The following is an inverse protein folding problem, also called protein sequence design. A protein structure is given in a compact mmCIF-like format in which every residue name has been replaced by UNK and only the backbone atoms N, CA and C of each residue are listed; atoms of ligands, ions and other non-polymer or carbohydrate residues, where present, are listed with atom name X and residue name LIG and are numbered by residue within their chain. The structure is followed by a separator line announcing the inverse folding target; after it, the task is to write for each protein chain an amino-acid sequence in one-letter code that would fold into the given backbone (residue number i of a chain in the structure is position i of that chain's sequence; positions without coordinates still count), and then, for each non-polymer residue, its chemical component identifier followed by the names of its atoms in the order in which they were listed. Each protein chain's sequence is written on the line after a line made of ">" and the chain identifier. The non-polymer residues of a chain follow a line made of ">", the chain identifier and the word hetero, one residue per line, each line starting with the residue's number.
data_IF_890961652904
#
_entry.id   IF_890961652904
#
_cell.length_a   1.000
_cell.length_b   1.000
_cell.length_c   1.000
_cell.angle_alpha   90.00
_cell.angle_beta   90.00
_cell.angle_gamma   90.00
#
_symmetry.space_group_name_H-M   'P 1'
#
loop_
_entity.id
_entity.type
_entity.pdbx_description
1 polymer ?
#
# COMPACT_ATOMS: atom_id res chain seq x y z
N UNK A 1 -34.26 39.68 -0.51
CA UNK A 1 -34.57 38.24 -0.18
C UNK A 1 -34.12 38.07 1.56
N UNK A 2 -34.82 37.47 2.36
CA UNK A 2 -34.96 37.20 3.87
C UNK A 2 -33.83 36.68 4.10
N UNK A 3 -33.03 37.55 4.99
CA UNK A 3 -31.61 36.64 5.48
C UNK A 3 -31.82 35.26 5.83
N UNK A 4 -32.97 34.55 6.16
CA UNK A 4 -33.05 33.03 5.99
C UNK A 4 -33.08 32.12 5.37
N UNK A 5 -33.28 33.13 3.94
CA UNK A 5 -33.53 32.63 2.88
C UNK A 5 -31.66 32.38 2.27
N UNK A 6 -31.06 33.02 2.99
CA UNK A 6 -29.37 33.17 2.19
C UNK A 6 -29.32 32.25 3.42
N UNK A 7 -29.37 31.20 4.76
CA UNK A 7 -28.91 31.12 5.16
C UNK A 7 -29.64 29.42 5.02
N UNK A 8 -30.83 28.96 4.92
CA UNK A 8 -31.69 28.13 4.51
C UNK A 8 -31.03 27.31 2.87
N UNK A 9 -30.88 28.22 2.07
CA UNK A 9 -29.60 28.32 0.48
C UNK A 9 -27.75 27.81 0.98
N UNK A 10 -27.59 28.22 1.77
CA UNK A 10 -26.31 28.10 2.30
C UNK A 10 -26.56 26.27 2.38
N UNK A 11 -27.25 26.40 3.58
CA UNK A 11 -27.29 25.17 3.86
C UNK A 11 -27.49 23.84 3.29
N UNK A 12 -28.69 24.20 2.35
CA UNK A 12 -28.72 22.91 1.38
C UNK A 12 -27.82 22.82 0.63
N UNK A 13 -26.60 23.84 0.02
CA UNK A 13 -25.87 23.73 -0.65
C UNK A 13 -24.25 23.07 0.05
N UNK A 14 -24.01 23.20 1.24
CA UNK A 14 -23.69 22.73 2.22
C UNK A 14 -23.70 21.21 2.39
N UNK A 15 -25.02 21.01 2.77
CA UNK A 15 -25.14 19.30 2.63
C UNK A 15 -25.34 18.33 1.33
N UNK A 16 -25.37 19.08 0.29
CA UNK A 16 -25.41 18.86 -1.50
C UNK A 16 -23.72 18.45 -1.10
N UNK A 17 -22.78 18.98 -0.94
CA UNK A 17 -21.87 19.35 -1.20
C UNK A 17 -21.10 18.41 -0.32
N UNK A 18 -21.63 18.25 1.23
CA UNK A 18 -20.84 17.12 1.71
C UNK A 18 -21.24 15.69 0.91
N UNK A 19 -22.67 15.48 0.23
CA UNK A 19 -22.63 14.00 -0.18
C UNK A 19 -22.13 13.87 -1.74
N UNK A 20 -21.86 15.29 -1.93
CA UNK A 20 -20.92 15.07 -3.09
C UNK A 20 -19.51 14.55 -2.54
N UNK A 21 -18.75 14.88 -1.36
CA UNK A 21 -17.88 14.05 -1.35
C UNK A 21 -17.14 12.22 -1.35
N UNK A 22 -16.64 11.37 -2.27
CA UNK A 22 -16.37 10.23 -2.14
C UNK A 22 -14.67 10.26 -1.27
N UNK A 23 -14.36 11.28 -1.08
CA UNK A 23 -12.97 11.06 0.40
C UNK A 23 -13.92 11.32 1.53
N UNK A 24 -13.76 9.67 2.34
CA UNK A 24 -14.22 10.09 3.65
C UNK A 24 -13.78 11.01 4.78
N UNK A 25 -12.17 11.53 4.47
CA UNK A 25 -11.04 12.56 4.90
C UNK A 25 -11.48 13.83 4.94
N UNK A 26 -12.06 13.86 3.42
CA UNK A 26 -12.26 15.41 3.50
C UNK A 26 -13.93 15.96 3.66
N UNK A 27 -14.96 14.72 3.79
CA UNK A 27 -16.09 14.36 4.53
C UNK A 27 -15.95 15.13 6.11
N UNK A 28 -15.01 14.42 6.81
CA UNK A 28 -14.82 14.57 8.08
C UNK A 28 -14.40 16.29 8.31
N UNK A 29 -13.28 16.64 7.51
CA UNK A 29 -12.79 18.05 7.85
C UNK A 29 -13.80 19.02 7.17
N UNK A 30 -15.02 18.81 6.19
CA UNK A 30 -15.75 19.35 6.06
C UNK A 30 -17.04 19.74 7.46
N UNK A 31 -17.06 18.57 7.81
CA UNK A 31 -17.79 18.87 8.99
C UNK A 31 -17.47 18.87 10.05
N UNK A 32 -16.23 19.27 10.22
CA UNK A 32 -15.08 20.25 11.54
C UNK A 32 -15.67 21.61 11.22
N UNK A 33 -15.69 21.80 9.73
CA UNK A 33 -15.17 23.12 9.53
C UNK A 33 -17.21 23.62 10.10
N UNK A 34 -18.07 22.59 9.49
CA UNK A 34 -19.28 23.06 9.41
C UNK A 34 -19.90 23.19 11.06
N UNK A 35 -18.78 22.31 11.94
CA UNK A 35 -19.52 22.26 13.25
C UNK A 35 -18.70 23.57 13.58
N UNK A 36 -17.13 23.91 13.32
CA UNK A 36 -16.58 25.01 13.81
C UNK A 36 -17.50 26.48 14.14
N UNK A 37 -18.46 26.50 12.59
CA UNK A 37 -18.97 27.37 11.83
C UNK A 37 -20.43 28.15 13.25
N UNK A 38 -20.57 26.64 13.13
CA UNK A 38 -22.44 26.63 13.86
C UNK A 38 -22.25 26.88 15.82
N UNK A 39 -20.77 25.93 16.08
CA UNK A 39 -20.59 26.83 17.31
C UNK A 39 -20.43 28.24 17.15
N UNK A 40 -20.10 28.91 16.36
CA UNK A 40 -19.72 30.36 16.42
C UNK A 40 -21.10 31.32 16.21
N UNK A 41 -22.38 30.53 15.51
CA UNK A 41 -23.07 30.94 15.30
C UNK A 41 -24.55 30.63 16.53
N UNK A 42 -24.34 29.28 16.66
CA UNK A 42 -25.68 29.30 18.46
C UNK A 42 -24.76 29.94 19.18
N UNK A 43 -23.21 30.12 19.08
CA UNK A 43 -22.85 31.06 20.77
C UNK A 43 -23.12 32.53 20.26
N UNK A 44 -23.17 33.26 19.12
CA UNK A 44 -23.62 34.59 18.96
C UNK A 44 -25.37 34.60 19.79
N UNK A 45 -25.88 33.94 19.01
CA UNK A 45 -27.45 33.65 19.42
C UNK A 45 -27.88 33.22 20.89
N UNK A 46 -26.51 32.88 21.45
CA UNK A 46 -27.17 32.25 22.90
C UNK A 46 -27.69 30.89 23.06
N UNK A 47 -27.68 30.20 21.98
CA UNK A 47 -28.44 28.69 21.87
C UNK A 47 -27.10 27.75 22.23
N UNK A 48 -27.18 27.68 23.72
CA UNK A 48 -26.15 26.61 23.96
C UNK A 48 -26.65 25.26 23.97
N UNK A 49 -27.34 24.55 23.69
CA UNK A 49 -27.81 23.29 23.52
C UNK A 49 -27.22 23.45 21.80
N UNK A 50 -27.24 24.04 21.12
CA UNK A 50 -26.83 24.14 19.58
C UNK A 50 -25.35 23.68 20.20
N UNK A 51 -24.63 24.93 20.92
CA UNK A 51 -23.06 25.26 20.73
C UNK A 51 -22.21 23.40 21.60
N UNK A 52 -22.92 22.85 22.35
CA UNK A 52 -22.74 21.47 23.37
C UNK A 52 -22.51 20.92 22.31
N UNK A 53 -23.78 20.43 21.35
CA UNK A 53 -23.91 19.65 20.35
C UNK A 53 -22.97 19.59 19.32
N UNK A 54 -22.65 20.92 18.48
CA UNK A 54 -21.26 21.07 17.75
C UNK A 54 -20.44 21.01 18.15
N UNK A 55 -19.95 21.12 19.71
CA UNK A 55 -18.40 20.53 20.20
C UNK A 55 -18.70 19.37 20.22
N UNK A 56 -19.36 18.57 20.46
CA UNK A 56 -18.94 16.96 20.84
C UNK A 56 -18.94 16.58 19.14
N UNK A 57 -19.96 16.77 18.08
CA UNK A 57 -19.50 16.30 16.97
C UNK A 57 -17.46 17.05 16.45
N UNK A 58 -17.43 17.91 16.78
CA UNK A 58 -16.17 18.50 16.31
C UNK A 58 -14.98 17.54 17.34
N UNK A 59 -15.33 17.21 18.70
CA UNK A 59 -14.20 16.15 19.15
C UNK A 59 -14.36 15.41 18.15
N UNK A 60 -15.64 14.56 18.11
CA UNK A 60 -15.59 13.09 17.42
C UNK A 60 -14.95 13.42 16.10
N UNK A 61 -14.82 13.90 15.35
CA UNK A 61 -14.43 14.54 13.67
C UNK A 61 -12.85 14.99 13.77
N UNK A 62 -12.04 15.43 15.10
CA UNK A 62 -10.69 15.60 15.45
C UNK A 62 -9.84 14.46 15.94
N UNK A 63 -10.91 13.53 16.24
CA UNK A 63 -10.33 11.87 17.16
C UNK A 63 -10.62 11.38 15.69
N UNK A 64 -11.11 10.94 14.90
CA UNK A 64 -11.00 10.22 13.95
C UNK A 64 -10.52 10.78 12.64
N UNK A 65 -10.05 12.16 12.59
CA UNK A 65 -9.48 12.83 11.49
C UNK A 65 -7.85 12.54 12.06
N UNK A 66 -7.48 12.69 13.50
CA UNK A 66 -5.53 12.45 14.27
C UNK A 66 -5.77 11.14 13.73
N UNK A 67 -6.53 9.98 14.00
CA UNK A 67 -6.48 8.55 14.57
C UNK A 67 -6.56 8.04 12.33
N UNK A 68 -6.99 8.65 11.50
CA UNK A 68 -6.59 8.37 10.04
C UNK A 68 -5.32 9.01 9.59
N UNK A 69 -5.15 9.83 10.01
CA UNK A 69 -3.35 10.35 9.63
C UNK A 69 -2.66 10.00 9.96
N UNK A 70 -2.88 9.68 11.46
CA UNK A 70 -1.41 8.59 12.39
C UNK A 70 -1.22 7.42 11.45
N UNK A 71 -2.71 6.59 11.06
CA UNK A 71 -2.48 5.35 10.16
C UNK A 71 -1.91 5.75 8.99
N UNK A 72 -1.79 7.01 8.42
CA UNK A 72 -1.26 7.48 7.06
C UNK A 72 0.25 7.29 7.34
N UNK A 73 0.88 7.66 8.02
CA UNK A 73 2.36 7.80 8.42
C UNK A 73 2.75 6.41 9.19
N UNK A 74 1.97 5.43 8.98
CA UNK A 74 2.55 3.90 9.40
C UNK A 74 3.24 3.30 8.01
N UNK A 75 3.46 4.14 7.37
CA UNK A 75 4.45 3.68 6.40
C UNK A 75 5.72 2.61 5.98
N UNK A 76 5.64 1.75 7.40
CA UNK A 76 6.29 0.49 7.76
C UNK A 76 5.71 -0.31 7.74
N UNK A 77 4.46 -0.79 7.78
CA UNK A 77 4.01 -2.72 7.17
C UNK A 77 3.91 -2.92 5.71
N UNK A 78 4.38 -2.92 4.79
CA UNK A 78 4.47 -3.51 3.88
C UNK A 78 4.75 -4.79 4.00
N UNK A 79 3.82 -5.57 3.64
CA UNK A 79 3.61 -7.17 3.94
C UNK A 79 3.98 -8.25 2.24
N UNK A 80 4.40 -9.19 2.57
CA UNK A 80 4.71 -9.79 1.44
C UNK A 80 3.58 -11.21 1.95
N UNK A 81 3.00 -11.46 0.44
CA UNK A 81 2.07 -12.91 0.46
C UNK A 81 2.43 -13.27 -0.52
N UNK A 82 2.69 -14.44 0.07
CA UNK A 82 3.00 -15.51 -1.16
C UNK A 82 1.70 -15.89 -1.70
N UNK A 83 1.63 -16.16 -3.02
CA UNK A 83 0.34 -16.50 -3.72
C UNK A 83 0.97 -17.58 -4.84
N UNK A 84 -0.31 -18.15 -5.16
CA UNK A 84 -0.34 -19.05 -5.92
C UNK A 84 -0.03 -18.90 -7.74
N UNK A 85 0.46 -19.40 -8.24
CA UNK A 85 1.34 -19.00 -9.63
C UNK A 85 -0.17 -19.02 -10.50
N UNK A 86 -1.42 -20.21 -10.15
CA UNK A 86 -1.97 -20.34 -10.83
C UNK A 86 -3.33 -19.49 -9.97
N UNK A 87 -3.29 -18.49 -9.12
CA UNK A 87 -4.13 -17.44 -8.50
C UNK A 87 -4.93 -16.67 -9.04
N UNK A 88 -6.46 -16.29 -8.73
CA UNK A 88 -6.99 -15.40 -10.25
C UNK A 88 -6.53 -14.23 -9.83
N UNK A 89 -6.34 -13.77 -8.46
CA UNK A 89 -5.89 -12.50 -8.01
C UNK A 89 -4.87 -11.94 -8.45
N UNK A 90 -4.14 -12.66 -8.32
CA UNK A 90 -2.34 -12.52 -9.08
C UNK A 90 -2.46 -12.18 -10.61
N UNK A 91 -3.17 -13.21 -11.20
CA UNK A 91 -3.71 -13.23 -12.54
C UNK A 91 -4.58 -11.69 -13.36
N UNK A 92 -5.23 -11.74 -12.33
CA UNK A 92 -6.44 -9.60 -12.70
C UNK A 92 -5.48 -8.79 -12.31
N UNK A 93 -4.15 -8.90 -11.30
CA UNK A 93 -3.45 -7.79 -11.35
C UNK A 93 -2.28 -7.55 -11.70
N UNK A 94 -1.46 -8.69 -12.94
CA UNK A 94 -0.98 -8.55 -13.67
C UNK A 94 -1.35 -7.94 -14.91
N UNK A 95 -2.86 -8.57 -15.47
CA UNK A 95 -3.55 -7.79 -16.53
C UNK A 95 -3.81 -6.23 -16.42
N UNK A 96 -4.68 -5.91 -15.02
CA UNK A 96 -4.47 -4.62 -14.52
C UNK A 96 -3.60 -3.69 -15.24
N UNK A 97 -2.05 -4.19 -14.48
CA UNK A 97 -1.11 -3.73 -14.80
C UNK A 97 0.20 -3.75 -15.76
N UNK A 98 -0.74 -4.80 -16.98
CA UNK A 98 0.04 -5.30 -18.15
C UNK A 98 0.79 -4.19 -19.08
N UNK A 99 0.34 -3.32 -19.22
CA UNK A 99 0.53 -1.65 -19.76
C UNK A 99 2.16 -1.29 -19.59
N UNK A 100 2.09 -0.92 -17.82
CA UNK A 100 2.88 -0.05 -16.86
C UNK A 100 4.65 -1.34 -16.90
N UNK A 101 4.03 -2.58 -16.70
CA UNK A 101 4.65 -3.85 -16.55
C UNK A 101 5.81 -3.74 -17.87
N UNK A 102 4.98 -3.83 -18.99
CA UNK A 102 5.62 -4.04 -20.33
C UNK A 102 6.56 -2.73 -20.59
N UNK A 103 6.57 -1.50 -20.18
CA UNK A 103 7.08 -0.33 -19.98
C UNK A 103 8.41 -0.53 -19.55
N UNK A 104 8.43 -0.86 -18.40
CA UNK A 104 9.19 -1.04 -17.39
C UNK A 104 10.11 -2.44 -17.22
N UNK A 105 9.48 -3.41 -17.50
CA UNK A 105 9.91 -5.09 -17.74
C UNK A 105 9.35 -5.67 -19.42
N UNK A 106 10.23 -5.05 -20.16
CA UNK A 106 9.89 -5.58 -22.09
C UNK A 106 10.18 -6.50 -22.24
N UNK A 107 11.42 -7.45 -21.29
CA UNK A 107 11.48 -8.63 -21.27
C UNK A 107 10.79 -9.57 -20.31
N UNK A 108 10.09 -9.13 -19.62
CA UNK A 108 9.05 -10.14 -18.82
C UNK A 108 7.76 -10.08 -19.76
N UNK A 109 7.34 -12.00 -19.75
CA UNK A 109 6.37 -12.39 -20.30
C UNK A 109 5.53 -13.29 -19.41
N UNK A 110 4.37 -13.03 -19.05
CA UNK A 110 3.77 -14.18 -18.16
C UNK A 110 3.28 -15.41 -19.16
N UNK A 111 3.98 -16.62 -18.66
CA UNK A 111 3.75 -17.57 -18.95
C UNK A 111 2.67 -18.72 -18.65
N UNK A 112 2.11 -18.19 -17.42
CA UNK A 112 0.89 -18.97 -16.06
C UNK A 112 1.71 -19.63 -15.02
N UNK A 113 1.48 -20.74 -14.77
CA UNK A 113 1.35 -21.41 -13.92
C UNK A 113 2.30 -22.34 -14.04
N UNK A 114 3.51 -22.24 -13.18
CA UNK A 114 4.74 -23.08 -13.27
C UNK A 114 5.37 -22.96 -11.92
N UNK A 115 5.55 -24.93 -11.54
CA UNK A 115 6.22 -24.97 -10.37
C UNK A 115 7.32 -24.91 -9.83
N UNK A 116 8.19 -24.24 -10.64
CA UNK A 116 9.49 -23.77 -9.85
C UNK A 116 9.53 -22.11 -9.87
N UNK A 117 8.08 -21.65 -10.61
CA UNK A 117 7.67 -20.04 -10.04
C UNK A 117 7.20 -20.01 -8.82
N UNK A 118 7.44 -18.80 -8.25
CA UNK A 118 6.88 -18.01 -6.92
C UNK A 118 6.53 -17.02 -6.99
N UNK A 119 5.54 -16.83 -6.84
CA UNK A 119 4.59 -15.60 -6.72
C UNK A 119 4.50 -14.69 -5.31
N UNK A 120 4.79 -13.58 -5.33
CA UNK A 120 4.40 -12.51 -4.17
C UNK A 120 4.31 -11.01 -4.49
N UNK A 121 2.83 -11.10 -3.67
CA UNK A 121 2.21 -9.63 -3.59
C UNK A 121 2.42 -8.71 -2.37
N UNK A 122 3.22 -7.35 -2.91
CA UNK A 122 4.08 -6.33 -2.03
C UNK A 122 2.61 -6.04 -1.61
N UNK A 123 2.18 -6.08 -0.58
CA UNK A 123 0.53 -5.25 -0.11
C UNK A 123 0.86 -4.23 1.10
N UNK A 124 0.15 -3.16 1.16
CA UNK A 124 0.42 -2.01 1.76
C UNK A 124 -1.04 -2.17 2.46
N UNK A 125 -1.31 -2.40 3.98
CA UNK A 125 -2.60 -2.66 4.50
C UNK A 125 -3.00 -3.79 4.16
N UNK A 126 -4.18 -3.06 3.04
CA UNK A 126 -5.22 -3.72 2.07
C UNK A 126 -5.17 -3.56 0.57
N UNK A 127 -3.77 -2.97 0.45
CA UNK A 127 -3.61 -2.20 -0.67
C UNK A 127 -2.66 -3.05 -1.48
N UNK A 128 -2.89 -3.74 -2.68
CA UNK A 128 -1.66 -4.57 -3.65
C UNK A 128 -0.76 -3.31 -4.40
N UNK A 129 0.69 -3.43 -3.91
CA UNK A 129 1.06 -2.04 -4.54
C UNK A 129 2.40 -2.47 -5.45
N UNK A 130 2.61 -3.98 -5.35
CA UNK A 130 3.30 -4.87 -6.50
C UNK A 130 3.74 -6.23 -6.28
N UNK A 131 4.39 -6.60 -7.32
CA UNK A 131 4.33 -8.16 -7.60
C UNK A 131 5.87 -8.48 -7.89
N UNK A 132 5.97 -9.54 -7.21
CA UNK A 132 7.41 -9.97 -7.71
C UNK A 132 7.59 -11.66 -7.46
N UNK A 133 8.27 -11.62 -9.38
CA UNK A 133 7.70 -13.07 -9.69
C UNK A 133 9.21 -13.63 -9.54
N UNK A 134 9.29 -14.63 -8.92
CA UNK A 134 10.88 -15.85 -8.99
C UNK A 134 10.69 -16.82 -9.46
N UNK A 135 11.87 -17.47 -10.21
CA UNK A 135 12.19 -18.49 -10.77
C UNK A 135 13.07 -19.39 -10.03
N UNK A 136 12.90 -20.73 -9.34
CA UNK A 136 13.79 -21.32 -8.26
C UNK A 136 13.87 -22.63 -8.71
N UNK A 137 14.34 -22.85 -10.18
CA UNK A 137 14.36 -24.50 -10.78
C UNK A 137 15.88 -24.22 -10.38
N UNK A 138 15.48 -25.39 -8.75
CA UNK A 138 16.32 -26.61 -8.34
C UNK A 138 17.79 -26.48 -7.84
N UNK A 139 17.83 -24.99 -7.20
CA UNK A 139 18.95 -24.61 -6.76
C UNK A 139 19.11 -23.55 -5.61
N UNK A 140 20.26 -22.96 -4.99
CA UNK A 140 20.20 -22.30 -3.67
C UNK A 140 20.08 -20.71 -4.26
N UNK A 141 19.66 -20.01 -5.76
CA UNK A 141 19.12 -19.33 -6.07
C UNK A 141 18.15 -18.84 -6.77
N UNK A 142 17.81 -17.61 -6.37
CA UNK A 142 16.00 -17.35 -6.83
C UNK A 142 16.48 -16.57 -7.66
N UNK A 143 15.85 -16.58 -9.18
CA UNK A 143 15.95 -15.58 -10.35
C UNK A 143 14.97 -15.00 -10.56
N UNK A 144 15.15 -13.56 -10.32
CA UNK A 144 13.83 -12.38 -9.90
C UNK A 144 13.17 -12.70 -11.83
N UNK A 145 12.32 -13.00 -11.89
CA UNK A 145 11.78 -12.97 -13.30
C UNK A 145 10.46 -11.23 -13.26
N UNK A 146 10.33 -10.64 -12.14
CA UNK A 146 9.07 -9.67 -12.11
C UNK A 146 9.50 -8.87 -11.28
N UNK A 147 9.97 -8.07 -10.93
CA UNK A 147 9.92 -7.03 -10.22
C UNK A 147 8.94 -5.41 -10.47
N UNK A 148 7.91 -5.73 -9.89
CA UNK A 148 6.95 -4.68 -10.52
C UNK A 148 6.57 -3.86 -9.34
N UNK A 149 6.55 -2.37 -8.97
CA UNK A 149 5.54 -1.33 -8.51
C UNK A 149 4.77 -1.02 -8.71
N UNK A 150 3.29 -0.41 -8.32
CA UNK A 150 2.60 0.28 -8.96
C UNK A 150 3.18 2.30 -9.00
N UNK A 151 3.22 2.38 -9.84
CA UNK A 151 3.10 3.75 -9.74
C UNK A 151 3.25 4.87 -8.80
N UNK A 152 2.33 4.14 -8.12
CA UNK A 152 2.16 5.52 -6.67
C UNK A 152 2.42 4.96 -5.93
N UNK A 153 3.54 4.17 -5.91
CA UNK A 153 4.69 3.63 -4.72
C UNK A 153 5.58 3.48 -5.07
N UNK A 154 5.95 3.92 -6.46
CA UNK A 154 7.49 2.94 -6.73
C UNK A 154 8.85 3.82 -5.88
N UNK A 155 8.64 5.20 -5.36
CA UNK A 155 9.54 6.04 -4.87
C UNK A 155 9.70 5.55 -3.63
N UNK A 156 8.81 4.54 -3.07
CA UNK A 156 8.48 4.32 -1.52
C UNK A 156 9.65 2.74 -1.22
N UNK A 157 10.55 2.88 -2.01
CA UNK A 157 11.31 1.61 -1.90
C UNK A 157 10.65 0.07 -1.59
N UNK A 158 9.54 -0.31 -1.97
CA UNK A 158 9.12 -1.38 -1.69
C UNK A 158 10.05 -2.51 -1.86
N UNK A 159 10.64 -2.61 -2.84
CA UNK A 159 11.80 -3.77 -3.35
C UNK A 159 13.05 -4.15 -1.91
N UNK A 160 13.15 -2.46 -1.62
CA UNK A 160 13.89 -2.78 -0.11
C UNK A 160 13.62 -3.68 1.03
N UNK A 161 12.15 -3.57 1.02
CA UNK A 161 11.49 -4.69 2.15
C UNK A 161 11.42 -6.01 2.09
N UNK A 162 11.30 -5.98 0.29
CA UNK A 162 11.51 -7.53 -0.22
C UNK A 162 12.80 -8.05 -0.19
N UNK A 163 13.90 -7.39 -0.39
CA UNK A 163 15.12 -8.24 -0.82
C UNK A 163 15.79 -7.83 0.99
N UNK A 164 15.39 -7.21 1.81
CA UNK A 164 16.30 -6.63 3.08
C UNK A 164 15.66 -7.30 4.13
N UNK A 165 14.55 -6.67 4.29
CA UNK A 165 13.39 -6.83 5.63
C UNK A 165 12.80 -8.43 5.77
N UNK A 166 12.50 -8.70 4.50
CA UNK A 166 11.50 -10.15 4.12
C UNK A 166 12.55 -11.19 4.61
N UNK A 167 11.87 -12.41 5.76
CA UNK A 167 12.65 -13.74 5.48
C UNK A 167 12.25 -14.52 4.54
N UNK A 168 11.52 -14.15 3.05
CA UNK A 168 10.91 -14.86 2.23
C UNK A 168 11.49 -15.85 1.27
N UNK A 169 12.84 -14.96 1.17
CA UNK A 169 13.77 -15.80 0.26
C UNK A 169 14.58 -17.04 1.24
N UNK A 170 15.42 -16.10 2.29
CA UNK A 170 15.61 -17.46 3.33
C UNK A 170 15.22 -18.75 4.00
N UNK A 171 13.94 -18.31 4.02
CA UNK A 171 12.88 -19.31 4.47
C UNK A 171 12.74 -20.26 3.31
N UNK A 172 12.49 -19.99 1.94
CA UNK A 172 12.77 -21.45 0.80
C UNK A 172 14.48 -21.34 0.74
N UNK A 173 15.06 -21.37 1.63
CA UNK A 173 16.73 -22.11 1.37
C UNK A 173 17.32 -21.80 0.13
N UNK A 174 16.86 -20.00 -0.57
CA UNK A 174 17.45 -19.49 -1.36
C UNK A 174 18.82 -18.84 -0.18
N UNK A 175 19.71 -18.77 -1.12
CA UNK A 175 20.99 -18.14 -0.84
C UNK A 175 21.47 -16.50 -1.40
N UNK A 176 21.08 -16.54 -2.86
CA UNK A 176 21.34 -15.53 -3.78
C UNK A 176 20.09 -15.18 -4.44
N UNK A 177 19.83 -14.19 -4.77
CA UNK A 177 18.66 -13.37 -5.52
C UNK A 177 19.71 -12.69 -6.60
N UNK A 178 19.32 -12.97 -7.84
CA UNK A 178 19.76 -13.21 -9.48
C UNK A 178 18.65 -12.10 -10.22
N UNK A 179 19.16 -10.94 -10.25
CA UNK A 179 18.25 -10.58 -11.59
C UNK A 179 18.42 -10.84 -13.08
N UNK A 180 17.84 -10.56 -13.45
CA UNK A 180 17.76 -10.72 -14.86
C UNK A 180 18.96 -9.76 -16.17
N UNK A 181 19.52 -10.20 -16.97
CA UNK A 181 20.60 -9.74 -17.76
C UNK A 181 20.23 -8.18 -18.35
N UNK A 182 20.78 -6.91 -18.34
CA UNK A 182 20.10 -5.69 -18.97
C UNK A 182 20.02 -5.22 -18.17
N UNK A 183 19.30 -5.45 -17.11
CA UNK A 183 18.10 -4.44 -15.88
C UNK A 183 19.37 -3.35 -15.64
N UNK A 184 18.78 -2.02 -15.82
CA UNK A 184 19.59 -0.90 -15.70
C UNK A 184 18.89 0.14 -14.30
N UNK A 185 19.32 -0.36 -12.99
CA UNK A 185 18.82 0.47 -12.26
C UNK A 185 19.91 0.59 -10.68
N UNK A 186 19.98 2.65 -10.78
CA UNK A 186 20.08 2.69 -9.53
C UNK A 186 19.98 2.18 -7.92
N UNK A 187 19.40 1.81 -8.68
CA UNK A 187 18.12 1.14 -7.22
C UNK A 187 18.68 -0.10 -6.70
N UNK A 188 19.45 -1.03 -7.54
CA UNK A 188 20.10 -2.30 -6.86
C UNK A 188 21.33 -1.72 -6.59
N UNK A 189 22.03 -1.26 -6.35
CA UNK A 189 23.19 -0.39 -6.08
C UNK A 189 23.02 -0.54 -4.46
N UNK A 190 21.91 0.19 -4.48
CA UNK A 190 21.48 0.61 -3.00
C UNK A 190 21.23 -0.36 -1.86
N UNK A 191 20.22 -1.25 -2.56
CA UNK A 191 19.69 -2.35 -1.87
C UNK A 191 20.85 -3.35 -1.59
N UNK A 192 22.07 -3.13 -1.68
CA UNK A 192 23.51 -4.46 -1.59
C UNK A 192 23.00 -5.20 -2.65
N UNK A 193 22.69 -5.16 -4.14
CA UNK A 193 23.37 -5.84 -4.79
C UNK A 193 24.47 -5.71 -5.38
N UNK A 194 25.41 -6.65 -5.98
CA UNK A 194 26.46 -6.46 -6.72
C UNK A 194 26.51 -6.68 -8.00
N UNK A 195 27.24 -5.91 -8.65
CA UNK A 195 27.16 -6.57 -10.30
C UNK A 195 27.93 -7.31 -11.09
N UNK A 196 27.24 -8.07 -10.95
CA UNK A 196 28.07 -9.44 -11.60
C UNK A 196 27.78 -10.23 -13.44
N UNK A 197 28.64 -8.97 -13.98
CA UNK A 197 28.78 -9.15 -15.24
C UNK A 197 27.67 -8.61 -15.82
N UNK A 198 26.21 -8.78 -16.74
CA UNK A 198 25.48 -8.17 -17.07
C UNK A 198 24.23 -8.08 -15.95
N UNK A 199 24.12 -8.90 -14.63
CA UNK A 199 23.58 -9.08 -13.55
C UNK A 199 23.61 -8.28 -12.28
N UNK A 200 22.60 -8.57 -11.30
CA UNK A 200 22.83 -7.84 -10.26
C UNK A 200 22.66 -9.21 -9.10
N UNK A 201 23.63 -9.22 -8.38
CA UNK A 201 23.52 -10.46 -7.41
C UNK A 201 23.55 -9.74 -5.89
N UNK A 202 22.45 -10.41 -4.85
CA UNK A 202 22.38 -10.00 -3.56
C UNK A 202 22.56 -11.36 -2.78
N UNK A 203 23.48 -11.48 -1.98
CA UNK A 203 23.28 -12.86 -0.91
C UNK A 203 22.55 -12.36 0.16
N UNK A 204 21.94 -13.28 0.52
CA UNK A 204 20.94 -12.94 1.14
C UNK A 204 21.91 -14.31 2.48
N UNK A 205 21.48 -12.88 3.76
CA UNK A 205 22.06 -13.49 5.24
C UNK A 205 21.35 -14.66 5.38
N UNK A 206 22.44 -15.63 6.18
CA UNK A 206 21.78 -16.83 6.79
C UNK A 206 20.20 -16.86 7.64
N UNK A 207 19.79 -17.77 6.91
CA UNK A 207 18.66 -17.70 7.71
C UNK A 207 18.30 -17.68 9.82
N UNK A 208 18.11 -17.21 9.88
CA UNK A 208 17.83 -16.30 11.50
C UNK A 208 16.68 -17.38 12.14
N UNK A 209 17.36 -18.55 12.76
CA UNK A 209 16.39 -19.49 13.35
C UNK A 209 15.52 -18.36 14.49
N UNK A 210 14.57 -18.15 14.25
CA UNK A 210 13.13 -17.77 14.96
C UNK A 210 12.03 -16.84 14.15
N UNK A 211 11.97 -17.28 12.67
CA UNK A 211 10.45 -16.20 12.64
C UNK A 211 9.72 -17.59 11.91
N UNK A 212 9.53 -18.67 12.51
CA UNK A 212 8.77 -19.71 11.87
C UNK A 212 8.02 -20.47 13.04
N UNK A 213 7.51 -19.95 13.78
CA UNK A 213 6.58 -20.57 14.85
C UNK A 213 5.80 -20.01 15.43
N UNK A 214 4.44 -20.19 14.30
CA UNK A 214 2.87 -19.95 14.38
C UNK A 214 1.96 -20.58 13.83
N UNK A 215 2.09 -21.85 13.02
CA UNK A 215 0.85 -22.53 13.32
C UNK A 215 1.40 -24.05 13.93
N UNK A 216 0.81 -24.13 15.38
CA UNK A 216 0.39 -26.00 15.65
C UNK A 216 -0.85 -26.50 15.33
N UNK A 217 -0.63 -27.64 14.24
CA UNK A 217 -1.95 -28.39 13.85
C UNK A 217 -2.66 -29.05 15.21
N UNK A 218 -3.74 -28.20 15.07
CA UNK A 218 -4.96 -28.74 16.11
C UNK A 218 -5.31 -30.36 15.66
N UNK A 219 -4.93 -30.88 16.87
CA UNK A 219 -5.69 -32.10 16.62
C UNK A 219 -6.92 -32.38 17.27
#
# INVERSE_FOLDING_TARGET
>A
MNWLDIIGWSGSALLVWSLLQTRVLRLRALNLVGSLVLIGYNAALGVWPGVGLNVVIAIINVWYLRRMLATRHDERTYEVVEVGTGDGFLNHTLRVHAADIARFNPEFRWGGADPDRSAFLVVRADEVVGVVLVNGAGGDVARVELDYVTQRFRDFTPGEFVYRRSSLFTNRGYRRVLTPPGMVAPYYDRLGFRREGDSYVLDLPPVSPGAGAGVRPSD
#
